data_IF_051501644804
#
_entry.id   IF_051501644804
#
_cell.length_a   1.000
_cell.length_b   1.000
_cell.length_c   1.000
_cell.angle_alpha   90.00
_cell.angle_beta   90.00
_cell.angle_gamma   90.00
#
_symmetry.space_group_name_H-M   'P 1'
#
loop_
_entity.id
_entity.type
_entity.pdbx_description
1 polymer ?
#
# COMPACT_ATOMS: atom_id res chain seq x y z
N UNK A 1 14.63 54.76 30.20
CA UNK A 1 14.14 53.52 30.82
C UNK A 1 12.96 53.70 30.07
N UNK A 2 12.05 52.89 29.42
CA UNK A 2 12.08 51.11 29.82
C UNK A 2 11.82 50.82 28.30
N UNK A 3 12.95 50.06 28.00
CA UNK A 3 12.58 49.09 27.10
C UNK A 3 11.47 47.75 27.06
N UNK A 4 10.86 48.26 26.11
CA UNK A 4 9.49 46.94 26.08
C UNK A 4 10.02 45.77 24.99
N UNK A 5 10.77 44.66 26.17
CA UNK A 5 11.33 43.21 25.39
C UNK A 5 10.01 42.34 25.19
N UNK A 6 9.30 42.83 23.76
CA UNK A 6 8.43 41.45 23.51
C UNK A 6 9.14 40.17 22.64
N UNK A 7 8.82 39.55 23.78
CA UNK A 7 9.02 37.99 24.14
C UNK A 7 9.05 37.54 22.37
N UNK A 8 10.22 37.19 22.03
CA UNK A 8 10.10 35.68 21.03
C UNK A 8 9.74 34.31 21.55
N UNK A 9 8.17 34.38 21.13
CA UNK A 9 7.62 32.91 21.48
C UNK A 9 8.72 31.79 20.14
N UNK A 10 8.99 30.71 20.82
CA UNK A 10 9.17 29.72 19.34
C UNK A 10 8.35 28.88 19.78
N UNK A 11 7.86 29.42 18.51
CA UNK A 11 6.91 28.09 17.65
C UNK A 11 7.89 27.12 17.46
N UNK A 12 7.53 26.07 18.57
CA UNK A 12 8.02 24.53 18.28
C UNK A 12 7.30 24.02 17.80
N UNK A 13 6.59 24.23 16.21
CA UNK A 13 5.97 23.04 15.49
C UNK A 13 6.53 21.53 15.50
N UNK A 14 5.76 21.20 16.65
CA UNK A 14 5.64 19.92 16.91
C UNK A 14 4.81 19.66 15.17
N UNK A 15 6.08 19.42 14.61
CA UNK A 15 5.80 18.50 13.05
C UNK A 15 5.66 16.88 14.11
N UNK A 16 4.29 16.55 14.38
CA UNK A 16 3.84 15.51 14.21
C UNK A 16 3.51 14.55 13.00
N UNK A 17 4.92 13.82 12.59
CA UNK A 17 4.73 13.39 11.60
C UNK A 17 3.89 11.70 11.48
N UNK A 18 2.23 12.34 11.74
CA UNK A 18 1.80 11.08 11.75
C UNK A 18 1.60 10.75 10.79
N UNK A 19 1.89 9.53 10.06
CA UNK A 19 2.25 8.76 8.95
C UNK A 19 0.62 8.39 8.53
N UNK A 20 0.02 8.95 7.42
CA UNK A 20 -0.89 8.65 7.32
C UNK A 20 -1.65 6.97 7.82
N UNK A 21 -3.10 6.66 7.79
CA UNK A 21 -3.53 5.68 8.29
C UNK A 21 -4.11 5.01 6.73
N UNK A 22 -3.07 3.66 6.09
CA UNK A 22 -3.55 3.38 5.17
C UNK A 22 -4.76 1.61 4.63
N UNK A 23 -4.52 1.62 6.28
CA UNK A 23 -4.36 0.11 6.42
C UNK A 23 -6.28 0.35 6.15
N UNK A 24 -7.06 -1.34 5.17
CA UNK A 24 -8.27 -1.09 5.05
C UNK A 24 -7.84 -1.83 3.92
N UNK A 25 -9.28 -2.54 3.09
CA UNK A 25 -9.38 -3.18 1.91
C UNK A 25 -9.57 -2.36 0.81
N UNK A 26 -9.03 -2.76 -0.61
CA UNK A 26 -9.83 -1.22 -1.30
C UNK A 26 -9.63 -2.11 -2.61
N UNK A 27 -11.03 -2.28 -3.13
CA UNK A 27 -11.14 -2.37 -4.71
C UNK A 27 -10.38 -1.68 -6.05
N UNK A 28 -9.31 -2.20 -6.34
CA UNK A 28 -8.42 -1.66 -7.32
C UNK A 28 -8.43 -1.94 -8.71
N UNK A 29 -8.98 -1.30 -9.76
CA UNK A 29 -8.38 -1.18 -10.82
C UNK A 29 -7.05 -1.08 -11.50
N UNK A 30 -6.22 -2.50 -11.94
CA UNK A 30 -4.85 -2.55 -12.79
C UNK A 30 -4.83 -2.24 -13.85
N UNK A 31 -4.12 -1.15 -14.72
CA UNK A 31 -4.16 -1.49 -16.38
C UNK A 31 -2.51 -1.47 -16.33
N UNK A 32 -2.09 -2.72 -17.34
CA UNK A 32 -1.40 -2.69 -18.09
C UNK A 32 -0.89 -1.45 -18.90
N UNK A 33 0.25 -1.34 -18.42
CA UNK A 33 1.55 -0.48 -19.41
C UNK A 33 2.58 -1.03 -19.65
N UNK A 34 3.78 -0.76 -19.57
CA UNK A 34 4.30 -1.47 -20.61
C UNK A 34 5.27 -3.17 -20.41
N UNK A 35 5.40 -3.60 -21.28
CA UNK A 35 5.82 -5.17 -21.27
C UNK A 35 7.45 -5.28 -21.16
N UNK A 36 7.57 -4.64 -20.51
CA UNK A 36 9.93 -4.90 -20.98
C UNK A 36 10.25 -6.25 -20.54
N UNK A 37 9.57 -7.03 -19.78
CA UNK A 37 10.31 -8.13 -18.96
C UNK A 37 9.45 -9.68 -20.16
N UNK A 38 8.81 -8.66 -21.38
CA UNK A 38 7.72 -10.05 -21.88
C UNK A 38 7.27 -11.18 -21.37
N UNK A 39 6.40 -10.84 -20.49
CA UNK A 39 5.50 -11.88 -19.41
C UNK A 39 4.19 -12.26 -20.38
N UNK A 40 3.73 -13.49 -20.57
CA UNK A 40 2.81 -13.90 -21.37
C UNK A 40 1.56 -13.44 -21.07
N UNK A 41 0.42 -13.37 -21.61
CA UNK A 41 -0.86 -12.48 -21.17
C UNK A 41 -0.88 -11.71 -21.43
N UNK A 42 -0.04 -10.56 -21.45
CA UNK A 42 0.11 -9.05 -20.96
C UNK A 42 0.18 -8.36 -22.06
N UNK A 43 -1.13 -7.54 -22.03
CA UNK A 43 -1.53 -6.42 -23.74
C UNK A 43 -1.24 -5.63 -23.06
N UNK A 44 -0.82 -4.34 -23.40
CA UNK A 44 -0.93 -3.02 -22.69
C UNK A 44 -2.12 -2.33 -22.97
N UNK A 45 -2.11 -1.30 -21.94
CA UNK A 45 -4.24 -1.14 -22.51
C UNK A 45 -4.81 -2.31 -21.40
N UNK A 46 -4.64 -3.39 -21.48
CA UNK A 46 -6.24 -4.29 -20.46
C UNK A 46 -5.87 -3.75 -18.92
N UNK A 47 -7.45 -3.48 -18.88
CA UNK A 47 -7.74 -3.71 -17.29
C UNK A 47 -8.49 -4.66 -16.79
N UNK A 48 -7.47 -4.69 -15.47
CA UNK A 48 -8.56 -5.77 -14.34
C UNK A 48 -9.01 -5.57 -13.34
N UNK A 49 -9.95 -5.74 -12.83
CA UNK A 49 -10.03 -5.64 -10.81
C UNK A 49 -9.80 -6.04 -10.37
N UNK A 50 -9.47 -6.23 -9.55
CA UNK A 50 -8.68 -6.72 -8.43
C UNK A 50 -8.92 -6.25 -6.98
N UNK A 51 -8.95 -7.47 -5.81
CA UNK A 51 -8.59 -6.67 -4.34
C UNK A 51 -7.82 -6.88 -3.25
N UNK A 52 -7.08 -5.82 -2.78
CA UNK A 52 -5.91 -5.49 -1.94
C UNK A 52 -6.41 -5.21 -0.54
N UNK A 53 -5.86 -6.85 0.42
CA UNK A 53 -5.98 -5.71 1.97
C UNK A 53 -4.76 -5.56 2.60
N UNK A 54 -4.72 -4.10 2.86
CA UNK A 54 -3.60 -3.40 3.72
C UNK A 54 -3.80 -3.52 4.88
N UNK A 55 -2.08 -4.09 5.62
CA UNK A 55 -2.21 -3.97 7.12
C UNK A 55 -1.63 -3.14 7.20
N UNK A 56 -1.66 -2.52 8.43
CA UNK A 56 -0.49 -1.65 8.85
C UNK A 56 -0.11 -1.46 10.42
N UNK A 57 0.90 -1.51 10.64
CA UNK A 57 1.85 -1.50 12.02
C UNK A 57 2.70 -0.61 12.30
N UNK A 58 2.11 0.93 12.94
CA UNK A 58 3.08 2.00 12.60
C UNK A 58 3.38 2.45 11.01
N UNK A 59 4.48 2.30 10.79
CA UNK A 59 5.03 2.61 9.19
C UNK A 59 5.47 1.25 8.64
N UNK A 60 5.31 0.31 9.32
CA UNK A 60 5.59 -1.18 8.67
C UNK A 60 4.29 -1.49 7.80
N UNK A 61 4.06 -1.73 6.54
CA UNK A 61 2.35 -2.20 5.67
C UNK A 61 2.71 -3.35 5.20
N UNK A 62 1.81 -3.99 5.38
CA UNK A 62 2.07 -5.34 4.19
C UNK A 62 0.62 -5.27 3.65
N UNK A 63 0.66 -5.72 2.17
CA UNK A 63 -0.28 -5.33 1.17
C UNK A 63 -0.31 -6.79 0.18
N UNK A 64 -1.51 -7.29 0.88
CA UNK A 64 -2.13 -8.65 0.22
C UNK A 64 -3.27 -8.73 -0.91
N UNK A 65 -2.53 -9.06 -2.32
CA UNK A 65 -2.98 -8.95 -3.54
C UNK A 65 -4.31 -10.58 -3.22
N UNK A 66 -5.73 -9.98 -3.49
CA UNK A 66 -6.26 -11.29 -3.50
C UNK A 66 -7.25 -11.50 -4.50
N UNK A 67 -8.02 -12.66 -4.77
CA UNK A 67 -8.44 -13.31 -6.28
C UNK A 67 -7.56 -13.25 -7.32
N UNK A 68 -8.27 -13.06 -8.71
CA UNK A 68 -7.26 -13.39 -9.53
C UNK A 68 -6.22 -12.59 -10.19
N UNK A 69 -5.72 -11.36 -9.46
CA UNK A 69 -4.78 -10.93 -9.07
C UNK A 69 -3.59 -11.63 -8.21
N UNK A 70 -3.96 -12.36 -7.34
CA UNK A 70 -2.91 -13.00 -6.70
C UNK A 70 -2.37 -14.40 -7.28
N UNK A 71 -3.62 -15.07 -8.23
CA UNK A 71 -3.14 -16.36 -8.40
C UNK A 71 -2.10 -16.05 -9.81
N UNK A 72 -2.12 -14.47 -10.55
CA UNK A 72 -1.48 -14.08 -11.48
C UNK A 72 0.13 -13.42 -11.24
N UNK A 73 0.15 -13.00 -9.65
CA UNK A 73 1.34 -12.69 -9.06
C UNK A 73 2.21 -14.03 -8.43
N UNK A 74 1.52 -14.85 -7.82
CA UNK A 74 2.34 -16.65 -7.96
C UNK A 74 2.69 -17.11 -9.27
N UNK A 75 1.76 -17.12 -10.00
CA UNK A 75 2.33 -17.55 -11.48
C UNK A 75 3.32 -16.94 -11.78
N UNK A 76 4.02 -15.77 -11.80
CA UNK A 76 4.74 -14.99 -12.38
C UNK A 76 6.01 -14.93 -11.48
N UNK A 77 5.73 -14.68 -9.96
CA UNK A 77 6.30 -14.33 -9.30
C UNK A 77 6.73 -15.45 -7.95
N UNK A 78 5.73 -15.88 -7.99
CA UNK A 78 5.91 -17.01 -6.79
C UNK A 78 5.31 -16.10 -5.18
N UNK A 79 4.90 -15.38 -5.14
CA UNK A 79 4.09 -14.66 -3.84
C UNK A 79 3.07 -13.46 -4.08
N UNK A 80 2.60 -12.83 -3.39
CA UNK A 80 1.42 -11.96 -3.36
C UNK A 80 1.09 -11.12 -2.74
N UNK A 81 2.21 -11.29 -0.99
CA UNK A 81 1.74 -9.90 0.09
C UNK A 81 3.36 -9.31 -0.36
N UNK A 82 3.24 -7.98 -0.60
CA UNK A 82 3.99 -6.75 -0.94
C UNK A 82 4.01 -6.44 0.69
N UNK A 83 5.53 -6.06 1.04
CA UNK A 83 6.10 -5.59 2.54
C UNK A 83 6.54 -4.29 2.33
N UNK A 84 6.13 -3.40 3.23
CA UNK A 84 6.94 -2.25 3.24
C UNK A 84 6.82 -1.18 4.47
N UNK A 85 7.36 0.49 3.65
CA UNK A 85 6.75 1.21 4.68
C UNK A 85 5.86 2.35 4.24
N UNK A 86 5.31 3.25 4.82
CA UNK A 86 4.32 4.08 4.49
C UNK A 86 5.54 5.58 4.97
N UNK A 87 5.00 6.36 4.54
CA UNK A 87 5.62 7.90 5.27
C UNK A 87 4.70 9.09 4.51
N UNK A 88 3.66 10.12 5.56
CA UNK A 88 3.23 11.07 5.17
C UNK A 88 1.97 10.37 4.08
N UNK A 89 1.67 9.46 3.80
CA UNK A 89 0.62 8.94 2.69
C UNK A 89 1.26 8.57 1.52
N UNK A 90 3.16 8.18 1.55
CA UNK A 90 3.29 7.60 0.46
C UNK A 90 3.75 5.78 0.75
N UNK A 91 3.28 5.17 0.41
CA UNK A 91 3.82 3.66 0.34
C UNK A 91 4.79 3.07 -0.20
N UNK A 92 5.74 2.28 -0.07
CA UNK A 92 6.89 1.69 -0.99
C UNK A 92 6.69 0.12 -0.01
N UNK A 93 6.64 -0.39 -1.23
CA UNK A 93 6.62 -2.00 -1.03
C UNK A 93 6.88 -2.59 -1.62
N UNK A 94 7.36 -3.60 -1.14
CA UNK A 94 8.30 -4.40 -2.36
C UNK A 94 8.23 -6.49 -1.85
N UNK A 95 8.30 -6.49 -2.95
CA UNK A 95 7.98 -8.70 -3.29
C UNK A 95 8.98 -9.24 -3.85
N UNK A 96 9.82 -9.90 -3.10
CA UNK A 96 10.89 -10.40 -3.49
C UNK A 96 10.37 -11.68 -4.43
N UNK A 97 10.89 -12.11 -5.64
CA UNK A 97 10.66 -13.65 -5.97
C UNK A 97 10.99 -14.65 -5.64
N UNK A 98 10.55 -15.41 -5.73
CA UNK A 98 10.93 -17.10 -5.00
C UNK A 98 10.43 -17.58 -6.23
N UNK A 99 10.29 -17.64 -7.41
CA UNK A 99 10.11 -18.67 -8.85
C UNK A 99 11.50 -18.27 -9.18
N UNK A 100 12.13 -18.94 -9.34
CA UNK A 100 13.07 -19.19 -10.64
C UNK A 100 12.75 -19.66 -11.80
N UNK A 101 13.51 -19.02 -12.91
CA UNK A 101 12.97 -19.05 -14.43
C UNK A 101 14.89 -19.29 -14.89
N UNK A 102 14.78 -19.64 -16.50
CA UNK A 102 15.95 -19.76 -16.56
C UNK A 102 15.93 -19.79 -17.72
N UNK A 103 17.22 -19.39 -18.53
CA UNK A 103 17.19 -19.10 -20.50
C UNK A 103 18.81 -19.24 -20.44
N UNK A 104 19.30 -20.24 -20.87
CA UNK A 104 20.84 -20.98 -20.87
C UNK A 104 21.26 -20.81 -19.54
N UNK A 105 22.14 -20.44 -19.36
CA UNK A 105 22.99 -19.97 -17.86
C UNK A 105 22.45 -19.05 -17.19
N UNK A 106 21.58 -18.08 -17.63
CA UNK A 106 20.95 -16.99 -16.75
C UNK A 106 19.79 -18.05 -15.99
N UNK A 107 19.89 -17.61 -14.66
CA UNK A 107 18.94 -17.92 -13.95
C UNK A 107 18.54 -16.26 -13.07
N UNK A 108 17.24 -16.42 -13.14
CA UNK A 108 16.55 -14.88 -12.45
C UNK A 108 15.18 -15.18 -11.98
N UNK A 109 15.18 -14.26 -10.81
CA UNK A 109 13.41 -14.48 -10.48
C UNK A 109 12.88 -12.85 -10.89
N UNK A 110 11.88 -12.53 -10.75
CA UNK A 110 10.78 -11.86 -11.10
C UNK A 110 10.87 -10.91 -9.53
N UNK A 111 10.88 -9.58 -9.55
CA UNK A 111 11.05 -8.95 -8.41
C UNK A 111 9.43 -7.89 -8.52
N UNK A 112 8.46 -7.54 -7.35
CA UNK A 112 7.94 -6.47 -8.00
C UNK A 112 8.34 -6.16 -6.83
N UNK A 113 7.74 -4.12 -7.12
CA UNK A 113 8.11 -2.86 -6.14
C UNK A 113 6.96 -2.28 -6.69
N UNK A 114 5.86 -1.44 -5.54
CA UNK A 114 4.46 -1.24 -5.28
C UNK A 114 5.22 0.38 -4.71
N UNK A 115 4.96 1.32 -5.89
CA UNK A 115 5.00 3.36 -5.23
C UNK A 115 3.40 3.81 -5.66
N UNK A 116 2.39 4.33 -3.98
CA UNK A 116 1.49 4.47 -3.76
C UNK A 116 1.46 5.61 -3.60
N UNK A 117 0.27 6.45 -3.34
CA UNK A 117 0.01 7.65 -2.52
C UNK A 117 -1.42 7.29 -2.50
N UNK A 118 -1.67 7.40 -0.82
CA UNK A 118 -3.27 7.68 -0.66
C UNK A 118 -3.74 9.24 -0.61
N UNK A 119 -4.69 9.64 -1.06
CA UNK A 119 -5.37 10.84 -0.78
C UNK A 119 -7.14 10.68 -0.42
N UNK A 120 -7.00 11.00 0.43
CA UNK A 120 -8.64 10.53 1.27
C UNK A 120 -8.52 8.62 1.62
N UNK A 121 -9.64 9.03 0.38
CA UNK A 121 -10.00 7.14 0.52
C UNK A 121 -9.23 6.46 -0.94
N UNK A 122 -8.91 7.39 -2.19
CA UNK A 122 -8.13 7.01 -2.93
C UNK A 122 -6.52 6.80 -3.06
N UNK A 123 -6.34 5.21 -3.43
CA UNK A 123 -5.00 4.94 -3.48
C UNK A 123 -5.06 5.01 -5.22
N UNK A 124 -3.76 5.85 -5.69
CA UNK A 124 -3.45 5.58 -6.70
C UNK A 124 -1.80 5.12 -6.54
N UNK A 125 -1.15 4.58 -7.92
CA UNK A 125 0.42 3.93 -7.80
C UNK A 125 0.62 3.22 -9.13
N UNK A 126 1.84 3.04 -8.73
CA UNK A 126 2.28 1.98 -9.67
C UNK A 126 3.07 0.85 -9.40
N UNK A 127 2.74 -0.36 -9.68
CA UNK A 127 3.48 -1.84 -9.41
C UNK A 127 4.58 -1.97 -10.61
N UNK A 128 5.61 -1.80 -10.58
CA UNK A 128 7.15 -2.04 -11.24
C UNK A 128 7.46 -3.97 -11.28
N UNK A 129 8.00 -4.07 -12.15
CA UNK A 129 8.19 -5.51 -12.09
C UNK A 129 9.64 -5.77 -12.48
N UNK A 130 10.81 -6.08 -12.23
CA UNK A 130 12.18 -6.34 -12.58
C UNK A 130 12.33 -7.63 -12.31
N UNK A 131 13.63 -8.24 -13.72
CA UNK A 131 14.54 -9.62 -13.20
C UNK A 131 15.32 -8.90 -12.13
N UNK A 132 15.70 -10.28 -11.07
CA UNK A 132 16.75 -10.08 -10.47
C UNK A 132 17.74 -10.99 -11.04
N UNK A 133 18.96 -11.32 -11.62
CA UNK A 133 19.60 -12.04 -12.36
C UNK A 133 20.48 -12.86 -11.04
N UNK A 134 20.92 -13.69 -11.79
CA UNK A 134 22.50 -14.23 -11.28
C UNK A 134 23.72 -13.77 -12.27
N UNK A 135 23.95 -12.55 -12.66
CA UNK A 135 24.91 -11.87 -13.59
C UNK A 135 25.35 -12.29 -14.75
N UNK A 136 24.85 -13.82 -15.50
CA UNK A 136 25.92 -14.19 -16.36
C UNK A 136 25.38 -13.41 -17.65
N UNK A 137 26.15 -13.49 -18.54
CA UNK A 137 25.90 -12.78 -19.80
C UNK A 137 24.91 -12.62 -20.62
N UNK A 138 24.21 -14.66 -20.41
CA UNK A 138 22.96 -15.17 -20.90
C UNK A 138 21.72 -14.33 -20.46
N UNK A 139 22.01 -13.56 -19.28
CA UNK A 139 20.85 -12.81 -19.02
C UNK A 139 20.66 -11.51 -19.95
N UNK A 140 21.61 -10.77 -21.14
CA UNK A 140 21.70 -10.05 -21.61
C UNK A 140 19.90 -9.42 -22.11
N UNK A 141 19.15 -10.20 -22.64
CA UNK A 141 17.97 -9.57 -22.79
C UNK A 141 17.00 -9.90 -21.79
N UNK A 142 17.37 -9.79 -20.35
CA UNK A 142 16.23 -9.94 -19.04
C UNK A 142 16.55 -9.00 -18.43
N UNK A 143 17.99 -8.93 -18.11
CA UNK A 143 18.93 -7.51 -17.28
C UNK A 143 18.25 -6.14 -17.69
N UNK A 144 17.66 -5.30 -16.67
CA UNK A 144 17.08 -4.60 -16.63
C UNK A 144 15.59 -4.41 -17.15
N UNK A 145 15.20 -5.65 -17.46
CA UNK A 145 13.45 -5.59 -17.75
C UNK A 145 12.96 -5.01 -17.09
N UNK A 146 12.11 -4.01 -17.56
CA UNK A 146 10.56 -3.74 -17.13
C UNK A 146 9.55 -3.68 -17.35
N UNK A 147 8.69 -4.01 -16.49
CA UNK A 147 7.45 -4.21 -16.75
C UNK A 147 6.43 -3.65 -15.71
N UNK A 148 5.10 -2.72 -15.97
CA UNK A 148 4.75 -2.03 -14.82
C UNK A 148 2.96 -1.91 -15.21
N UNK A 149 2.53 -1.74 -14.34
CA UNK A 149 1.53 -1.67 -14.16
C UNK A 149 1.08 -0.40 -13.26
N UNK A 150 -0.21 0.80 -14.19
CA UNK A 150 -0.95 1.64 -13.29
C UNK A 150 -1.83 1.09 -12.39
N UNK A 151 -2.31 1.64 -10.88
CA UNK A 151 -3.52 1.10 -10.04
C UNK A 151 -4.15 1.74 -9.77
N UNK A 152 -5.28 2.04 -9.77
CA UNK A 152 -6.20 3.22 -8.94
C UNK A 152 -7.17 2.43 -8.41
N UNK A 153 -7.41 2.59 -7.14
CA UNK A 153 -8.52 2.28 -6.30
C UNK A 153 -9.20 2.92 -5.12
N UNK A 154 -10.20 2.36 -4.77
CA UNK A 154 -11.08 3.54 -3.46
C UNK A 154 -11.12 1.91 -2.14
N UNK A 155 -11.23 2.66 -0.57
CA UNK A 155 -11.59 1.71 -0.12
C UNK A 155 -13.21 2.22 0.33
N UNK A 156 -13.81 1.45 0.57
CA UNK A 156 -15.45 1.87 1.17
C UNK A 156 -15.34 2.28 2.06
N UNK A 157 -16.25 4.01 1.86
CA UNK A 157 -16.47 4.74 3.18
C UNK A 157 -16.91 3.86 4.36
N UNK A 158 -16.05 3.87 5.40
CA UNK A 158 -16.78 3.52 6.07
C UNK A 158 -18.00 4.91 6.93
N UNK A 159 -19.60 4.18 6.26
CA UNK A 159 -20.58 4.81 6.78
C UNK A 159 -20.53 4.90 8.67
N UNK A 160 -19.77 5.57 9.11
CA UNK A 160 -19.66 5.60 10.41
C UNK A 160 -21.04 6.05 11.23
N UNK A 161 -22.22 5.08 11.07
CA UNK A 161 -23.74 5.34 11.58
C UNK A 161 -23.19 5.90 12.95
N UNK A 162 -23.22 6.68 13.42
CA UNK A 162 -22.85 7.75 14.51
C UNK A 162 -24.23 6.96 15.71
N UNK A 163 -24.70 6.26 15.60
CA UNK A 163 -26.11 5.73 16.15
C UNK A 163 -25.39 4.94 17.55
N UNK A 164 -24.54 5.32 18.32
CA UNK A 164 -24.57 4.45 19.25
C UNK A 164 -24.58 6.01 20.87
N UNK A 165 -25.30 6.88 20.74
CA UNK A 165 -25.67 7.59 21.84
C UNK A 165 -24.82 7.08 22.61
N UNK A 166 -24.67 7.14 23.16
CA UNK A 166 -24.51 6.70 25.09
C UNK A 166 -25.27 6.50 25.96
N UNK A 167 -25.75 5.04 26.37
CA UNK A 167 -26.42 5.12 27.42
C UNK A 167 -26.77 5.83 28.65
N UNK A 168 -27.46 6.70 28.17
CA UNK A 168 -27.95 7.85 29.61
C UNK A 168 -27.83 6.80 30.92
N UNK A 169 -26.84 6.43 32.34
CA UNK A 169 -27.25 6.36 33.35
C UNK A 169 -27.70 7.05 34.19
N UNK A 170 -29.15 6.34 34.03
CA UNK A 170 -30.18 7.16 34.93
C UNK A 170 -29.45 6.83 36.27
N UNK A 171 -28.97 8.30 37.08
CA UNK A 171 -28.62 8.48 38.26
C UNK A 171 -29.88 7.73 38.94
N UNK A 172 -29.35 7.80 40.30
CA UNK A 172 -29.88 6.75 41.70
C UNK A 172 -30.79 8.07 42.22
N UNK A 173 -32.10 7.62 42.14
CA UNK A 173 -33.19 7.78 42.94
C UNK A 173 -32.93 7.67 44.72
N UNK A 174 -33.02 8.96 44.92
CA UNK A 174 -32.51 9.48 46.37
C UNK A 174 -33.98 8.56 47.04
N UNK A 175 -33.80 7.98 48.55
CA UNK A 175 -34.24 7.39 49.17
C UNK A 175 -35.58 8.43 50.10
N UNK A 176 -36.83 8.13 50.42
CA UNK A 176 -37.49 8.78 50.71
C UNK A 176 -37.16 8.66 52.40
N UNK A 177 -37.34 10.54 52.67
CA UNK A 177 -37.22 10.66 54.11
C UNK A 177 -38.80 10.30 55.04
N UNK A 178 -38.63 9.58 55.95
CA UNK A 178 -39.88 9.29 56.59
C UNK A 178 -40.09 10.34 57.59
N UNK A 179 -40.95 10.82 58.05
CA UNK A 179 -41.51 11.84 59.10
C UNK A 179 -41.84 11.11 60.13
#
# INVERSE_FOLDING_TARGET
MFARLLLLLPCLAACFNDDAFVAGDYAITVTNRTNGCNFGNWTPGDAAASSVTITQNRNDVSASVTGLGALALEVAIGGHVFTGKVAGGTLSLNLLGTRSYSTGNCTYTYNGEIRATLDGNLLEGQLEYRAATNGNPDCAGITDCLSFQEFTGTRPQMIYNSVTAAPRVSGPSAPPTAR
#
